data_IF_819278975263
#
_entry.id   IF_819278975263
#
_cell.length_a   1.000
_cell.length_b   1.000
_cell.length_c   1.000
_cell.angle_alpha   90.00
_cell.angle_beta   90.00
_cell.angle_gamma   90.00
#
_symmetry.space_group_name_H-M   'P 1'
#
loop_
_entity.id
_entity.type
_entity.pdbx_description
1 polymer ?
#
# COMPACT_ATOMS: atom_id res chain seq x y z
N UNK A 1 8.86 -1.60 -23.61
CA UNK A 1 9.88 -0.61 -23.18
C UNK A 1 11.15 -0.84 -22.48
N UNK A 2 12.27 -0.59 -22.66
CA UNK A 2 13.73 -0.94 -22.41
C UNK A 2 13.58 0.65 -20.77
N UNK A 3 13.91 -0.09 -19.47
CA UNK A 3 13.92 1.01 -19.14
C UNK A 3 15.00 1.00 -17.96
N UNK A 4 15.33 1.94 -17.13
CA UNK A 4 16.66 2.34 -16.34
C UNK A 4 15.73 2.20 -15.03
N UNK A 5 16.77 1.61 -13.58
CA UNK A 5 16.61 1.78 -12.41
C UNK A 5 17.80 2.57 -11.62
N UNK A 6 16.92 3.39 -11.17
CA UNK A 6 18.37 4.44 -10.73
C UNK A 6 17.40 4.36 -8.86
N UNK A 7 18.46 3.93 -7.73
CA UNK A 7 18.03 3.82 -6.39
C UNK A 7 18.28 5.64 -6.14
N UNK A 8 16.97 5.91 -4.99
CA UNK A 8 17.19 6.95 -4.73
C UNK A 8 16.64 6.90 -3.58
N UNK A 9 17.12 7.98 -2.56
CA UNK A 9 16.86 8.40 -1.24
C UNK A 9 16.51 9.66 -0.97
N UNK A 10 14.92 10.24 -0.29
CA UNK A 10 14.25 11.25 0.48
C UNK A 10 13.90 11.29 1.29
N UNK A 11 14.11 12.37 2.21
CA UNK A 11 13.58 13.04 3.37
C UNK A 11 11.81 12.65 3.70
N UNK A 12 11.53 12.25 4.72
CA UNK A 12 10.17 12.19 5.39
C UNK A 12 10.63 12.66 7.08
N UNK A 13 9.60 13.87 7.23
CA UNK A 13 10.44 13.94 8.14
C UNK A 13 11.72 13.87 9.04
N UNK A 14 11.96 13.42 9.65
CA UNK A 14 13.57 13.43 10.46
C UNK A 14 13.88 12.13 9.89
N UNK A 15 13.43 11.12 9.03
CA UNK A 15 13.73 9.70 8.78
C UNK A 15 14.29 9.69 7.06
N UNK A 16 15.24 9.01 6.37
CA UNK A 16 15.37 8.96 5.01
C UNK A 16 14.86 7.40 4.37
N UNK A 17 14.17 7.54 3.26
CA UNK A 17 13.57 6.85 2.55
C UNK A 17 14.33 5.98 1.53
N UNK A 18 14.24 4.77 1.37
CA UNK A 18 14.84 4.44 0.03
C UNK A 18 13.38 3.78 -0.90
N UNK A 19 14.28 4.33 -2.33
CA UNK A 19 13.18 3.75 -3.35
C UNK A 19 14.18 3.58 -4.77
N UNK A 20 13.33 2.94 -5.54
CA UNK A 20 13.41 2.57 -7.08
C UNK A 20 12.78 3.39 -8.08
N UNK A 21 13.69 4.12 -8.60
CA UNK A 21 12.92 5.08 -9.66
C UNK A 21 13.09 4.29 -11.08
N UNK A 22 12.22 3.91 -12.04
CA UNK A 22 12.15 3.14 -13.11
C UNK A 22 12.38 4.20 -14.10
N UNK A 23 12.80 4.54 -15.05
CA UNK A 23 12.96 5.50 -16.10
C UNK A 23 12.91 4.88 -17.56
N UNK A 24 11.56 4.90 -18.03
CA UNK A 24 11.38 4.70 -19.52
C UNK A 24 12.59 5.30 -20.77
N UNK A 25 13.07 4.31 -21.86
CA UNK A 25 13.82 5.17 -22.30
C UNK A 25 12.74 5.94 -23.75
N UNK A 26 13.31 6.75 -24.55
CA UNK A 26 12.57 7.70 -26.00
C UNK A 26 11.14 8.31 -25.34
N UNK A 27 10.62 8.30 -24.45
CA UNK A 27 9.59 8.73 -23.78
C UNK A 27 9.28 10.32 -24.65
N UNK A 28 7.99 10.44 -24.86
CA UNK A 28 8.01 12.35 -25.45
C UNK A 28 8.04 13.00 -24.23
N UNK A 29 7.53 14.22 -24.37
CA UNK A 29 7.56 15.23 -23.58
C UNK A 29 6.53 15.23 -22.25
N UNK A 30 5.17 14.79 -22.36
CA UNK A 30 4.26 14.30 -21.36
C UNK A 30 4.82 13.07 -20.63
N UNK A 31 5.11 12.07 -20.99
CA UNK A 31 5.22 10.85 -20.38
C UNK A 31 6.32 11.12 -20.01
N UNK A 32 7.55 11.53 -20.11
CA UNK A 32 9.12 12.21 -19.40
C UNK A 32 8.64 12.96 -18.03
N UNK A 33 7.36 13.93 -18.03
CA UNK A 33 6.65 14.61 -16.90
C UNK A 33 6.12 14.30 -16.18
N UNK A 34 5.44 12.46 -16.32
CA UNK A 34 4.25 11.83 -15.45
C UNK A 34 5.32 10.90 -14.64
N UNK A 35 4.80 10.88 -13.25
CA UNK A 35 5.46 9.29 -13.06
C UNK A 35 3.95 8.94 -11.78
N UNK A 36 4.32 7.63 -11.81
CA UNK A 36 3.02 6.72 -10.75
C UNK A 36 4.10 7.08 -9.30
N UNK A 37 3.61 6.98 -8.71
CA UNK A 37 3.81 6.23 -7.08
C UNK A 37 3.28 4.98 -6.78
N UNK A 38 4.14 3.81 -6.62
CA UNK A 38 3.60 3.04 -6.47
C UNK A 38 3.71 2.18 -4.84
N UNK A 39 2.64 1.74 -4.15
CA UNK A 39 2.73 0.90 -2.99
C UNK A 39 2.05 -0.17 -2.76
N UNK A 40 3.25 -0.60 -2.12
CA UNK A 40 2.88 -2.51 -1.99
C UNK A 40 1.77 -3.08 -0.64
N UNK A 41 2.00 -4.06 -0.37
CA UNK A 41 0.34 -4.60 0.88
C UNK A 41 0.90 -4.51 1.81
N UNK A 42 0.47 -5.19 3.28
CA UNK A 42 0.48 -4.83 4.54
C UNK A 42 1.96 -5.28 4.61
N UNK A 43 2.42 -4.91 5.44
CA UNK A 43 3.78 -5.18 6.60
C UNK A 43 5.22 -5.48 5.12
N UNK A 44 5.03 -4.89 3.76
CA UNK A 44 5.79 -5.67 2.73
C UNK A 44 6.45 -4.62 2.57
N UNK A 45 7.72 -4.84 1.74
CA UNK A 45 8.68 -4.07 1.15
C UNK A 45 8.39 -3.74 -0.27
N UNK A 46 9.54 -2.94 -1.11
CA UNK A 46 9.37 -2.47 -2.16
C UNK A 46 9.46 -2.97 -3.31
N UNK A 47 10.26 -4.47 -2.75
CA UNK A 47 10.75 -5.40 -3.96
C UNK A 47 9.83 -6.56 -3.95
N UNK A 48 9.20 -6.17 -3.37
CA UNK A 48 7.51 -7.04 -3.58
C UNK A 48 6.80 -6.95 -4.45
N UNK A 49 5.22 -7.04 -3.98
CA UNK A 49 4.43 -6.27 -5.12
C UNK A 49 4.17 -4.92 -5.80
N UNK A 50 5.11 -3.81 -5.51
CA UNK A 50 5.00 -2.79 -5.66
C UNK A 50 6.02 -2.81 -6.88
N UNK A 51 7.04 -3.45 -6.65
CA UNK A 51 7.93 -3.28 -7.82
C UNK A 51 7.38 -4.02 -9.09
N UNK A 52 6.65 -5.52 -8.65
CA UNK A 52 6.39 -5.99 -9.66
C UNK A 52 5.39 -5.52 -10.93
N UNK A 53 4.74 -4.14 -9.98
CA UNK A 53 3.53 -3.23 -10.74
C UNK A 53 4.61 -2.04 -10.95
N UNK A 54 5.25 -1.70 -11.10
CA UNK A 54 6.21 -0.56 -11.46
C UNK A 54 6.74 -0.92 -12.25
N UNK A 55 7.54 -1.76 -12.36
CA UNK A 55 8.02 -2.00 -13.52
C UNK A 55 7.75 -2.52 -15.21
N UNK A 56 6.51 -2.90 -14.59
CA UNK A 56 5.25 -3.54 -16.01
C UNK A 56 5.09 -1.92 -16.21
N UNK A 57 4.80 -0.93 -15.65
CA UNK A 57 4.00 -0.14 -15.66
C UNK A 57 5.28 0.89 -16.49
N UNK A 58 6.45 1.20 -16.14
CA UNK A 58 8.09 1.06 -16.59
C UNK A 58 8.21 0.61 -18.11
N UNK A 59 7.90 -0.77 -18.05
CA UNK A 59 7.48 -1.41 -19.61
C UNK A 59 6.72 -1.17 -20.72
N UNK A 60 5.75 -0.15 -20.19
CA UNK A 60 4.62 0.41 -20.84
C UNK A 60 4.93 1.52 -21.14
N UNK A 61 5.84 2.16 -20.53
CA UNK A 61 6.16 3.90 -21.07
C UNK A 61 5.48 4.99 -20.07
N UNK A 62 5.56 4.39 -18.51
CA UNK A 62 5.31 5.23 -17.73
C UNK A 62 6.88 5.33 -16.35
N UNK A 63 7.06 6.41 -16.03
CA UNK A 63 7.59 6.31 -15.23
C UNK A 63 7.23 6.41 -13.51
N UNK A 64 7.98 5.05 -12.92
CA UNK A 64 7.43 4.84 -11.77
C UNK A 64 8.65 4.85 -10.55
N UNK A 65 8.09 5.31 -9.21
CA UNK A 65 8.85 4.98 -8.15
C UNK A 65 8.01 4.04 -6.85
N UNK A 66 9.08 3.26 -6.80
CA UNK A 66 8.81 2.59 -5.14
C UNK A 66 9.34 2.78 -4.16
N UNK A 67 9.27 2.40 -2.98
CA UNK A 67 9.81 2.73 -1.52
C UNK A 67 9.58 2.56 -0.52
N UNK A 68 10.88 1.54 0.33
CA UNK A 68 9.99 1.29 1.63
C UNK A 68 9.66 2.69 2.09
N UNK A 69 8.54 2.41 2.86
CA UNK A 69 8.05 2.90 4.55
C UNK A 69 9.05 3.26 5.55
N UNK A 70 9.17 4.12 5.90
CA UNK A 70 9.77 4.36 7.38
C UNK A 70 9.69 3.14 7.99
N UNK A 71 10.78 2.53 8.76
CA UNK A 71 10.56 1.41 9.19
C UNK A 71 10.85 0.50 8.69
N UNK A 72 10.76 0.26 7.36
CA UNK A 72 10.79 -1.17 6.31
C UNK A 72 11.90 -1.26 5.73
N UNK A 73 12.43 -2.34 5.57
CA UNK A 73 13.31 -2.37 4.29
C UNK A 73 14.88 -1.70 4.75
N UNK A 74 14.91 -1.30 3.73
CA UNK A 74 16.33 -0.28 3.40
C UNK A 74 16.01 1.03 3.55
N UNK A 75 14.68 1.78 4.15
CA UNK A 75 14.36 3.00 4.66
C UNK A 75 14.92 3.19 6.13
N UNK A 76 15.20 4.05 6.74
CA UNK A 76 15.49 4.54 7.94
C UNK A 76 13.95 4.95 8.88
N UNK A 77 14.48 4.98 10.25
CA UNK A 77 12.91 5.39 11.29
C UNK A 77 13.00 4.12 11.70
N UNK A 78 12.19 4.70 13.03
CA UNK A 78 11.99 3.69 14.50
C UNK A 78 10.90 4.35 15.17
N UNK A 79 9.95 2.74 15.70
CA UNK A 79 10.76 1.20 15.52
C UNK A 79 10.65 0.49 14.45
N UNK A 80 11.07 -0.12 14.21
CA UNK A 80 11.32 -1.35 12.71
C UNK A 80 9.54 -1.78 12.63
N UNK A 81 9.63 -1.95 11.46
CA UNK A 81 8.15 -2.97 11.15
C UNK A 81 6.81 -2.49 11.92
N UNK A 82 6.90 -0.84 12.22
CA UNK A 82 5.31 -0.52 12.65
C UNK A 82 4.84 -0.26 11.54
N UNK A 83 3.41 -0.60 11.32
CA UNK A 83 2.57 -0.55 10.73
C UNK A 83 1.82 0.62 11.20
N UNK A 84 2.27 1.68 11.07
CA UNK A 84 1.08 2.97 10.89
C UNK A 84 0.62 3.34 9.78
N UNK A 85 -0.63 3.63 9.82
CA UNK A 85 -1.13 4.19 8.36
C UNK A 85 -1.05 5.94 8.36
N UNK A 86 -0.86 6.64 9.60
CA UNK A 86 -0.88 8.18 9.80
C UNK A 86 0.78 8.19 8.77
N UNK A 87 2.07 7.68 9.62
CA UNK A 87 2.92 7.06 9.36
C UNK A 87 3.32 7.13 7.46
N UNK A 88 2.87 6.16 7.19
CA UNK A 88 2.75 5.63 5.58
C UNK A 88 2.12 6.80 4.97
N UNK A 89 1.10 7.43 5.28
CA UNK A 89 0.75 8.46 4.50
C UNK A 89 1.34 9.88 4.60
N UNK A 90 2.27 10.22 5.22
CA UNK A 90 3.33 10.90 5.46
C UNK A 90 4.11 10.71 4.78
N UNK A 91 4.88 9.20 4.53
CA UNK A 91 5.74 8.88 3.67
C UNK A 91 5.11 8.90 2.56
N UNK A 92 4.09 8.70 2.06
CA UNK A 92 3.46 9.06 0.39
C UNK A 92 3.90 10.40 0.18
N UNK A 93 3.11 11.16 1.37
CA UNK A 93 3.15 12.49 0.83
C UNK A 93 4.59 13.24 0.49
N UNK A 94 5.60 12.56 0.96
CA UNK A 94 7.09 13.17 0.97
C UNK A 94 7.87 12.45 -0.24
N UNK A 95 7.16 11.46 -0.82
CA UNK A 95 7.20 10.80 -1.71
C UNK A 95 6.64 11.28 -3.06
N UNK A 96 5.27 12.07 -3.34
CA UNK A 96 5.00 12.80 -4.10
C UNK A 96 5.96 14.19 -4.32
N UNK A 97 6.69 14.77 -3.12
CA UNK A 97 7.37 15.99 -2.62
C UNK A 97 8.51 15.66 -3.86
N UNK A 98 9.17 14.92 -3.40
CA UNK A 98 10.36 14.32 -4.10
C UNK A 98 10.05 13.95 -5.76
N UNK A 99 9.01 13.49 -6.49
CA UNK A 99 8.82 13.25 -7.80
C UNK A 99 8.94 15.18 -8.16
N UNK A 100 8.40 15.71 -7.37
CA UNK A 100 7.70 16.96 -7.35
C UNK A 100 9.38 18.17 -7.76
N UNK A 101 10.36 17.81 -6.72
CA UNK A 101 11.67 18.14 -6.98
C UNK A 101 12.65 17.46 -8.25
N UNK A 102 12.45 16.07 -8.45
CA UNK A 102 12.95 15.64 -9.72
C UNK A 102 11.93 16.53 -11.09
N UNK A 103 11.17 17.29 -11.11
CA UNK A 103 10.60 17.95 -12.26
C UNK A 103 9.20 16.94 -12.67
N UNK A 104 8.86 15.89 -11.60
CA UNK A 104 7.77 15.26 -12.25
C UNK A 104 6.45 16.41 -12.36
N UNK A 105 5.69 16.76 -13.17
CA UNK A 105 4.45 17.41 -12.58
C UNK A 105 2.98 16.85 -13.14
N UNK A 106 3.01 15.68 -13.34
CA UNK A 106 1.92 14.50 -13.49
C UNK A 106 2.30 13.89 -12.35
N UNK A 107 1.62 13.18 -11.37
CA UNK A 107 1.79 12.41 -10.30
C UNK A 107 0.53 11.20 -10.27
N UNK A 108 0.62 10.38 -10.66
CA UNK A 108 -0.07 8.72 -10.16
C UNK A 108 -0.11 8.19 -9.31
N UNK A 109 -1.16 7.90 -8.29
CA UNK A 109 -1.11 7.06 -6.95
C UNK A 109 -1.42 5.65 -7.27
N UNK A 110 -0.77 4.56 -7.20
CA UNK A 110 -1.32 3.12 -7.52
C UNK A 110 -0.76 2.58 -5.75
N UNK A 111 -1.93 2.03 -5.32
CA UNK A 111 -2.26 1.86 -3.94
C UNK A 111 -2.40 0.13 -3.90
N UNK A 112 -1.47 -1.60 -3.42
CA UNK A 112 -1.70 -2.47 -3.73
C UNK A 112 -2.91 -2.77 -2.42
N UNK A 113 -3.21 -3.79 -2.23
CA UNK A 113 -4.12 -4.06 -0.85
C UNK A 113 -4.21 -3.02 0.58
N UNK A 114 -3.60 -2.89 1.49
CA UNK A 114 -3.60 -1.86 2.65
C UNK A 114 -2.89 -0.57 2.01
N UNK A 115 -2.10 -0.45 1.23
CA UNK A 115 -1.60 0.72 0.62
C UNK A 115 -2.52 1.34 -0.18
N UNK A 116 -3.94 0.62 -0.53
CA UNK A 116 -4.73 1.40 -1.01
C UNK A 116 -5.59 1.95 -0.50
N UNK A 117 -5.47 2.36 0.65
CA UNK A 117 -6.05 3.03 1.88
C UNK A 117 -5.22 4.15 2.20
N UNK A 118 -4.06 4.29 2.02
CA UNK A 118 -3.30 5.03 2.38
C UNK A 118 -2.76 6.34 1.38
N UNK A 119 -2.76 5.32 0.30
CA UNK A 119 -3.17 6.11 -1.17
C UNK A 119 -4.09 6.80 -1.71
N UNK A 120 -5.53 6.34 -1.10
CA UNK A 120 -6.37 7.16 -0.96
C UNK A 120 -7.00 8.48 -0.18
N UNK A 121 -6.12 8.09 1.49
CA UNK A 121 -6.02 8.93 2.25
C UNK A 121 -5.19 10.46 1.76
N UNK A 122 -4.21 9.85 1.36
CA UNK A 122 -3.34 10.95 0.42
C UNK A 122 -3.67 12.09 -1.06
N UNK A 123 -4.21 11.26 -1.30
CA UNK A 123 -4.53 11.47 -2.78
C UNK A 123 -6.16 12.39 -2.27
N UNK A 124 -6.60 12.67 -1.52
CA UNK A 124 -7.69 13.17 -0.84
C UNK A 124 -7.63 14.63 -0.16
N UNK A 125 -6.04 14.73 -0.02
CA UNK A 125 -5.23 15.48 0.74
C UNK A 125 -4.42 16.82 0.10
N UNK A 126 -3.87 15.92 -1.24
CA UNK A 126 -2.76 16.14 -1.78
C UNK A 126 -3.15 16.45 -3.02
N UNK A 127 -3.04 17.53 -3.65
CA UNK A 127 -3.81 17.80 -4.92
C UNK A 127 -3.12 17.94 -5.73
N UNK A 128 -1.50 17.64 -5.68
CA UNK A 128 -0.68 17.25 -6.44
C UNK A 128 -0.44 16.21 -7.02
N UNK A 129 -1.57 15.02 -6.40
CA UNK A 129 -1.62 13.46 -7.19
C UNK A 129 -3.08 13.90 -8.64
N UNK A 130 -3.14 13.64 -9.27
CA UNK A 130 -3.76 13.66 -10.82
C UNK A 130 -4.48 12.44 -11.13
N UNK A 131 -4.93 11.24 -10.37
CA UNK A 131 -4.90 9.84 -10.64
C UNK A 131 -4.83 9.11 -9.53
N UNK A 132 -5.67 8.04 -9.40
CA UNK A 132 -5.55 7.24 -8.18
C UNK A 132 -6.26 5.41 -8.94
N UNK A 133 -4.92 4.88 -8.88
CA UNK A 133 -5.42 3.68 -9.38
C UNK A 133 -5.51 2.66 -7.92
N UNK A 134 -6.38 1.57 -7.80
CA UNK A 134 -6.23 0.61 -6.57
C UNK A 134 -6.59 -0.86 -6.41
N UNK A 135 -5.52 -1.49 -6.80
CA UNK A 135 -5.94 -2.75 -6.91
C UNK A 135 -5.81 -3.88 -5.64
N UNK A 136 -6.46 -4.37 -5.65
CA UNK A 136 -7.26 -5.69 -4.71
C UNK A 136 -6.88 -4.98 -3.67
N UNK A 137 -7.65 -3.65 -3.25
CA UNK A 137 -7.62 -2.52 -2.19
C UNK A 137 -8.21 -3.18 -0.82
N UNK A 138 -7.43 -3.19 -0.04
CA UNK A 138 -7.76 -3.44 1.81
C UNK A 138 -8.60 -2.22 2.07
N UNK A 139 -9.94 -2.05 2.24
CA UNK A 139 -10.40 -0.96 2.36
C UNK A 139 -11.23 -1.50 4.04
N UNK A 140 -11.02 -0.86 5.30
CA UNK A 140 -11.93 -1.54 6.45
C UNK A 140 -11.93 0.21 6.79
N UNK A 141 -13.22 -0.43 8.08
CA UNK A 141 -13.50 0.21 9.07
C UNK A 141 -13.44 -0.22 10.29
N UNK A 142 -13.91 0.02 11.48
CA UNK A 142 -13.92 -0.80 12.63
C UNK A 142 -15.33 -1.93 12.50
N UNK A 143 -15.96 -1.58 11.94
CA UNK A 143 -17.22 -2.84 11.62
C UNK A 143 -16.93 -3.98 10.37
N UNK A 144 -16.29 -3.29 9.65
CA UNK A 144 -15.49 -4.51 8.52
C UNK A 144 -14.59 -5.17 8.91
N UNK A 145 -13.19 -4.55 9.50
CA UNK A 145 -12.25 -5.60 10.12
C UNK A 145 -12.82 -6.28 11.50
N UNK A 146 -14.01 -6.00 12.20
CA UNK A 146 -13.98 -7.11 13.74
C UNK A 146 -14.07 -8.51 13.20
N UNK A 147 -14.41 -9.10 11.96
CA UNK A 147 -14.75 -10.22 12.11
C UNK A 147 -13.58 -10.71 11.33
N UNK A 148 -12.63 -10.39 10.75
CA UNK A 148 -10.90 -10.77 10.41
C UNK A 148 -9.66 -11.32 12.18
N UNK A 149 -10.77 -10.30 12.78
CA UNK A 149 -9.53 -10.62 14.30
C UNK A 149 -10.72 -11.08 15.51
N UNK A 150 -11.28 -11.41 15.12
CA UNK A 150 -12.24 -12.38 16.46
C UNK A 150 -13.31 -11.56 16.95
N UNK A 151 -14.01 -10.92 15.93
CA UNK A 151 -14.66 -9.90 16.58
C UNK A 151 -14.66 -8.90 16.83
N UNK A 152 -15.62 -8.13 17.67
CA UNK A 152 -15.07 -6.86 19.11
C UNK A 152 -14.01 -6.95 19.69
N UNK A 153 -14.54 -8.34 20.79
CA UNK A 153 -14.10 -8.66 21.74
C UNK A 153 -12.17 -8.84 21.62
N UNK A 154 -11.94 -9.94 20.07
CA UNK A 154 -10.45 -9.42 20.04
C UNK A 154 -10.03 -8.59 19.43
N UNK A 155 -10.46 -7.38 18.82
CA UNK A 155 -10.26 -6.23 18.32
C UNK A 155 -10.41 -5.34 18.98
N UNK A 156 -10.63 -5.65 20.37
CA UNK A 156 -10.37 -4.62 21.60
C UNK A 156 -9.02 -5.26 22.77
N UNK A 157 -8.83 -6.93 22.46
CA UNK A 157 -7.69 -7.00 23.17
C UNK A 157 -6.43 -6.72 22.22
N UNK A 158 -6.29 -6.96 20.81
CA UNK A 158 -5.30 -5.79 20.02
C UNK A 158 -4.41 -5.05 20.26
N UNK A 159 -5.68 -3.91 20.17
CA UNK A 159 -5.66 -2.49 20.80
C UNK A 159 -4.82 -2.48 21.85
N UNK A 160 -5.57 -3.24 23.41
CA UNK A 160 -4.82 -3.10 24.65
C UNK A 160 -3.34 -3.75 24.54
N UNK A 161 -3.08 -5.03 23.84
CA UNK A 161 -1.70 -5.36 23.32
C UNK A 161 -0.87 -3.90 22.75
N UNK A 162 -1.45 -3.65 21.72
CA UNK A 162 -0.94 -2.72 21.08
C UNK A 162 -0.26 -1.51 22.27
N UNK A 163 -1.12 -0.76 23.01
CA UNK A 163 -0.98 0.12 24.16
C UNK A 163 0.05 -0.09 25.16
N UNK A 164 0.13 -1.49 25.33
CA UNK A 164 0.82 -2.46 26.24
C UNK A 164 2.12 -1.88 25.51
N UNK A 165 2.89 -2.68 24.32
CA UNK A 165 3.36 -2.42 23.63
C UNK A 165 4.28 -1.00 23.50
N UNK A 166 3.47 -0.12 23.27
CA UNK A 166 3.76 0.88 23.02
C UNK A 166 4.25 1.85 23.73
N UNK A 167 3.37 1.75 25.19
CA UNK A 167 4.19 2.06 26.54
C UNK A 167 5.84 1.88 26.86
N UNK A 168 6.02 -0.02 26.86
CA UNK A 168 7.00 -0.41 26.86
C UNK A 168 8.00 0.37 26.03
N UNK A 169 7.72 0.58 24.77
CA UNK A 169 8.52 1.01 24.20
C UNK A 169 9.09 2.60 24.23
N UNK A 170 8.06 3.05 24.86
CA UNK A 170 8.46 4.57 24.98
C UNK A 170 9.13 4.53 26.42
N UNK A 171 8.90 3.54 27.35
CA UNK A 171 9.91 3.91 28.69
C UNK A 171 11.16 2.66 28.38
N UNK A 172 11.19 1.90 28.02
CA UNK A 172 12.58 1.12 27.56
C UNK A 172 13.18 1.84 25.92
N UNK A 173 12.56 1.65 25.34
CA UNK A 173 12.92 1.49 23.82
C UNK A 173 12.70 -0.01 23.01
N UNK A 174 12.28 -0.44 23.63
CA UNK A 174 12.51 -2.12 23.25
C UNK A 174 11.10 -2.02 22.43
N UNK A 175 11.16 -3.17 21.29
CA UNK A 175 10.02 -3.45 20.08
C UNK A 175 9.43 -4.86 20.60
N UNK A 176 8.19 -4.91 21.18
CA UNK A 176 7.67 -6.47 20.75
C UNK A 176 7.10 -6.94 19.44
N UNK A 177 7.84 -7.83 18.58
CA UNK A 177 6.81 -8.40 17.37
C UNK A 177 6.78 -9.81 17.71
N UNK A 178 5.84 -9.65 16.52
CA UNK A 178 5.09 -10.92 16.62
C UNK A 178 5.38 -11.55 14.85
N UNK A 179 4.90 -12.68 14.37
CA UNK A 179 5.13 -13.20 12.81
C UNK A 179 4.29 -12.10 11.94
N UNK A 180 4.62 -11.59 10.90
CA UNK A 180 3.28 -11.37 9.99
C UNK A 180 2.81 -11.78 9.31
N UNK A 181 3.49 -13.36 9.14
CA UNK A 181 2.34 -14.30 8.57
C UNK A 181 2.88 -15.92 9.24
N UNK A 182 2.01 -16.63 9.18
CA UNK A 182 2.52 -18.09 9.75
C UNK A 182 1.10 -18.61 9.38
N UNK A 183 1.52 -19.88 9.04
CA UNK A 183 0.52 -21.15 9.30
C UNK A 183 0.34 -21.94 10.34
N UNK A 184 0.85 -21.73 11.29
CA UNK A 184 1.33 -22.56 12.53
C UNK A 184 1.25 -22.12 13.65
N UNK A 185 1.40 -20.83 13.39
CA UNK A 185 1.83 -19.57 14.73
C UNK A 185 0.45 -18.73 14.53
N UNK A 186 -0.48 -18.44 15.75
CA UNK A 186 -1.89 -17.82 15.43
C UNK A 186 -1.43 -16.98 15.79
N UNK A 187 -0.08 -16.49 16.88
CA UNK A 187 -0.19 -15.29 17.24
C UNK A 187 0.50 -14.48 15.96
N UNK A 188 0.53 -14.81 14.87
CA UNK A 188 0.70 -14.16 13.48
C UNK A 188 -0.32 -12.98 13.20
N UNK A 189 0.12 -12.02 12.70
CA UNK A 189 -0.98 -11.00 11.90
C UNK A 189 -1.59 -11.20 10.70
N UNK A 190 -1.16 -12.30 9.67
CA UNK A 190 -1.77 -12.71 9.07
C UNK A 190 -1.96 -14.16 9.13
N UNK A 191 -2.85 -15.14 9.59
CA UNK A 191 -2.95 -16.26 9.97
C UNK A 191 -3.48 -17.11 9.02
N UNK A 192 -2.87 -18.33 8.52
CA UNK A 192 -3.92 -18.74 7.42
C UNK A 192 -2.62 -19.12 5.83
N UNK A 193 -2.93 -19.78 5.09
CA UNK A 193 -2.50 -19.87 3.76
C UNK A 193 -2.03 -19.08 2.82
N UNK A 194 -1.29 -17.91 2.63
CA UNK A 194 -1.59 -16.63 1.93
C UNK A 194 -0.26 -17.29 1.06
N UNK A 195 -0.44 -17.50 0.28
CA UNK A 195 0.52 -18.62 -0.71
C UNK A 195 1.21 -17.26 -1.38
N UNK A 196 1.16 -16.12 -1.23
CA UNK A 196 1.39 -15.04 -1.87
C UNK A 196 3.40 -15.22 -1.12
N UNK A 197 2.69 -14.90 0.47
CA UNK A 197 4.18 -14.42 1.58
C UNK A 197 4.99 -15.43 1.48
N UNK A 198 4.44 -16.93 1.89
CA UNK A 198 4.93 -18.25 1.55
C UNK A 198 5.49 -18.72 0.89
N UNK A 199 5.80 -18.28 -0.83
CA UNK A 199 6.87 -18.57 -1.26
C UNK A 199 7.65 -17.77 -1.98
N UNK A 200 8.95 -18.48 -1.91
CA UNK A 200 10.23 -18.18 -1.56
C UNK A 200 10.46 -17.42 -3.53
N UNK A 201 9.54 -17.82 -4.52
CA UNK A 201 9.58 -17.61 -6.02
C UNK A 201 8.68 -16.40 -6.17
N UNK A 202 8.16 -15.83 -5.02
CA UNK A 202 6.87 -14.66 -5.01
C UNK A 202 7.26 -13.50 -4.09
N UNK A 203 6.73 -13.87 -3.00
CA UNK A 203 6.69 -12.65 -1.61
C UNK A 203 7.90 -12.94 -0.70
N UNK A 204 7.77 -14.59 -0.57
CA UNK A 204 8.83 -14.64 0.79
C UNK A 204 10.41 -14.12 0.51
N UNK A 205 10.88 -13.34 0.23
CA UNK A 205 12.03 -12.74 -0.02
C UNK A 205 12.62 -12.41 1.30
N UNK A 206 14.28 -12.45 1.10
CA UNK A 206 15.29 -12.23 2.28
C UNK A 206 14.96 -10.43 2.98
N UNK A 207 14.63 -9.48 1.90
CA UNK A 207 14.64 -8.43 2.03
C UNK A 207 13.67 -7.67 2.71
N UNK A 208 12.07 -8.68 3.62
CA UNK A 208 10.91 -8.80 4.11
C UNK A 208 11.83 -9.16 5.65
N UNK A 209 11.51 -8.33 6.39
CA UNK A 209 11.33 -8.82 7.94
C UNK A 209 10.32 -9.94 8.38
N UNK A 210 9.76 -10.04 7.71
CA UNK A 210 8.71 -11.18 8.01
C UNK A 210 7.51 -10.92 9.66
N UNK A 211 7.94 -9.78 10.06
CA UNK A 211 7.67 -9.84 11.09
C UNK A 211 6.92 -8.30 11.91
N UNK A 212 5.82 -7.75 12.25
CA UNK A 212 5.35 -7.01 12.66
C UNK A 212 5.24 -5.92 14.12
N UNK A 213 5.35 -5.19 14.84
CA UNK A 213 5.53 -4.44 15.70
C UNK A 213 3.98 -4.42 16.41
N UNK A 214 4.05 -5.19 17.62
CA UNK A 214 2.63 -5.65 18.05
C UNK A 214 2.00 -4.01 18.57
N UNK A 215 2.54 -3.29 18.78
CA UNK A 215 1.74 -1.29 18.78
C UNK A 215 1.41 -1.03 17.87
N UNK A 216 1.52 -1.85 16.51
CA UNK A 216 0.33 -1.72 15.11
C UNK A 216 -0.64 -2.18 15.34
N UNK A 217 -1.30 -2.75 15.92
CA UNK A 217 -2.76 -3.02 15.91
C UNK A 217 -3.94 -2.05 16.09
N UNK A 218 -3.28 -0.64 17.33
CA UNK A 218 -4.28 0.09 16.99
C UNK A 218 -4.50 1.22 16.51
N UNK A 219 -3.42 1.39 15.76
CA UNK A 219 -3.20 2.54 14.12
C UNK A 219 -4.19 1.97 13.12
N UNK A 220 -3.56 0.49 13.11
CA UNK A 220 -4.30 -0.59 12.05
C UNK A 220 -5.88 -0.52 12.26
N UNK A 221 -6.11 -0.96 13.39
CA UNK A 221 -7.73 -1.45 13.80
C UNK A 221 -8.26 -0.42 13.39
N UNK A 222 -8.04 0.64 14.15
CA UNK A 222 -8.76 2.10 14.09
C UNK A 222 -8.58 3.05 13.04
N UNK A 223 -7.71 2.74 11.71
CA UNK A 223 -7.93 3.18 10.37
C UNK A 223 -9.17 2.97 9.79
N UNK A 224 -9.40 4.31 9.27
CA UNK A 224 -10.60 4.79 8.54
C UNK A 224 -10.31 4.99 7.25
N UNK A 225 -9.69 4.46 6.12
CA UNK A 225 -9.77 5.30 4.52
C UNK A 225 -11.17 5.60 4.11
N UNK A 226 -11.90 4.79 4.09
CA UNK A 226 -13.28 4.60 3.41
C UNK A 226 -14.26 6.34 3.56
N UNK A 227 -13.45 6.69 4.66
CA UNK A 227 -13.89 8.62 5.07
C UNK A 227 -13.51 9.64 3.90
N UNK A 228 -11.94 9.00 3.57
CA UNK A 228 -11.25 9.73 2.50
C UNK A 228 -12.39 9.71 1.06
N UNK A 229 -13.20 9.05 1.05
CA UNK A 229 -13.79 8.62 -0.23
C UNK A 229 -14.33 10.00 -0.90
N UNK A 230 -14.98 11.03 0.30
CA UNK A 230 -16.07 11.77 -0.44
C UNK A 230 -14.82 12.96 -0.73
N UNK A 231 -13.66 13.08 -0.15
CA UNK A 231 -12.76 14.07 -0.58
C UNK A 231 -12.12 13.84 -1.89
N UNK A 232 -12.04 12.69 -1.99
CA UNK A 232 -11.16 12.10 -3.59
C UNK A 232 -11.44 12.80 -4.98
N UNK A 233 -10.74 13.93 -5.30
CA UNK A 233 -11.53 15.01 -6.39
C UNK A 233 -10.76 14.56 -7.82
N UNK A 234 -10.05 13.46 -7.90
CA UNK A 234 -9.09 12.62 -8.92
C UNK A 234 -9.66 11.78 -9.65
N UNK A 235 -9.42 11.08 -10.82
CA UNK A 235 -9.86 10.15 -11.37
C UNK A 235 -9.57 8.57 -10.31
N UNK A 236 -10.75 7.89 -10.44
CA UNK A 236 -10.56 6.33 -9.46
C UNK A 236 -10.68 5.66 -10.48
N UNK A 237 -9.37 4.67 -10.61
CA UNK A 237 -9.36 3.18 -10.97
C UNK A 237 -9.31 2.12 -10.11
N UNK A 238 -10.27 1.25 -9.85
CA UNK A 238 -10.37 0.35 -8.89
C UNK A 238 -10.59 -1.04 -9.65
N UNK A 239 -9.75 -2.23 -9.50
CA UNK A 239 -9.68 -3.43 -9.41
C UNK A 239 -9.58 -4.21 -8.14
N UNK A 240 -11.33 -4.46 -8.30
CA UNK A 240 -11.34 -5.91 -6.91
C UNK A 240 -12.02 -6.94 -7.55
N UNK A 241 -11.84 -8.55 -6.63
CA UNK A 241 -12.72 -9.08 -6.54
C UNK A 241 -13.56 -9.49 -5.48
N UNK A 242 -15.03 -9.84 -5.72
CA UNK A 242 -16.01 -10.34 -4.45
C UNK A 242 -15.55 -11.37 -3.47
N UNK A 243 -14.40 -12.19 -4.00
CA UNK A 243 -14.31 -13.05 -3.79
C UNK A 243 -12.69 -12.72 -2.86
N UNK A 244 -11.82 -11.25 -2.73
CA UNK A 244 -10.88 -10.76 -2.24
C UNK A 244 -11.45 -10.59 -1.04
N UNK A 245 -10.58 -10.02 0.10
CA UNK A 245 -10.46 -9.70 1.07
C UNK A 245 -11.22 -8.35 1.30
N UNK A 246 -12.16 -7.87 2.53
CA UNK A 246 -13.46 -6.82 2.34
C UNK A 246 -13.88 -6.03 1.19
N UNK A 247 -14.62 -6.99 0.72
CA UNK A 247 -14.93 -6.49 -0.33
C UNK A 247 -16.13 -5.00 -0.45
N UNK A 248 -17.09 -5.65 1.07
CA UNK A 248 -17.78 -4.49 1.51
C UNK A 248 -16.94 -2.85 1.19
N UNK A 249 -15.92 -3.39 1.98
CA UNK A 249 -15.23 -1.39 2.15
C UNK A 249 -14.75 -0.82 0.60
N UNK A 250 -14.53 -1.95 -0.22
CA UNK A 250 -13.91 -1.60 -1.44
C UNK A 250 -15.06 -1.03 -2.19
N UNK A 251 -16.18 -1.56 -2.19
CA UNK A 251 -17.87 -1.21 -2.55
C UNK A 251 -17.88 0.56 -1.95
N UNK A 252 -18.40 0.15 -0.43
CA UNK A 252 -18.50 1.71 0.16
C UNK A 252 -17.78 2.46 -0.23
N UNK A 253 -16.76 2.23 -0.35
CA UNK A 253 -15.37 3.67 -0.57
C UNK A 253 -16.03 3.82 -2.30
N UNK A 254 -15.99 2.67 -3.16
CA UNK A 254 -16.29 3.05 -4.42
C UNK A 254 -17.41 3.91 -4.64
N UNK A 255 -19.10 3.55 -3.71
CA UNK A 255 -20.20 4.47 -3.66
C UNK A 255 -20.32 5.93 -2.81
N UNK A 256 -19.17 5.99 -2.42
CA UNK A 256 -18.58 7.30 -1.44
C UNK A 256 -17.90 8.93 -2.37
N UNK A 257 -16.97 8.27 -3.74
CA UNK A 257 -16.65 8.76 -4.82
C UNK A 257 -17.76 9.88 -5.24
N UNK A 258 -17.32 10.76 -5.29
CA UNK A 258 -18.06 11.70 -6.09
C UNK A 258 -18.19 11.81 -7.52
N UNK A 259 -19.50 11.38 -7.38
CA UNK A 259 -20.36 10.79 -8.79
C UNK A 259 -19.61 11.43 -10.55
N UNK A 260 -18.89 12.38 -10.42
CA UNK A 260 -18.26 13.37 -11.53
C UNK A 260 -17.13 12.44 -11.86
N UNK A 261 -16.64 11.79 -11.35
CA UNK A 261 -15.35 11.06 -11.10
C UNK A 261 -15.42 9.77 -12.53
N UNK A 262 -14.61 9.36 -12.99
CA UNK A 262 -14.53 8.12 -14.04
C UNK A 262 -13.73 7.08 -12.85
N UNK A 263 -15.06 6.84 -12.18
CA UNK A 263 -14.32 5.67 -11.65
C UNK A 263 -14.89 4.66 -11.92
N UNK A 264 -13.99 3.25 -12.12
CA UNK A 264 -13.98 1.85 -12.74
C UNK A 264 -13.87 0.81 -11.90
N UNK A 265 -15.21 0.25 -11.83
CA UNK A 265 -15.37 -1.10 -10.87
C UNK A 265 -15.07 -2.30 -11.65
N UNK A 266 -14.14 -3.64 -11.54
CA UNK A 266 -14.04 -4.11 -11.92
C UNK A 266 -13.48 -5.28 -11.46
N UNK A 267 -14.49 -6.48 -12.09
CA UNK A 267 -14.63 -7.88 -10.76
C UNK A 267 -13.63 -8.04 -11.21
N UNK A 268 -12.41 -8.62 -10.37
CA UNK A 268 -11.42 -10.09 -10.94
C UNK A 268 -11.72 -11.34 -10.87
N UNK A 269 -12.81 -11.83 -11.30
CA UNK A 269 -13.00 -13.06 -11.18
C UNK A 269 -12.68 -14.21 -12.08
N UNK A 270 -11.14 -13.61 -12.62
CA UNK A 270 -10.20 -14.77 -13.57
C UNK A 270 -8.79 -14.10 -14.10
N UNK A 271 -8.41 -13.80 -13.14
CA UNK A 271 -7.38 -13.56 -13.34
C UNK A 271 -5.63 -14.52 -12.80
N UNK A 272 -5.92 -15.35 -12.09
CA UNK A 272 -5.40 -16.75 -11.65
C UNK A 272 -5.14 -17.59 -12.54
N UNK A 273 -6.05 -18.15 -13.28
CA UNK A 273 -5.52 -18.96 -14.35
C UNK A 273 -5.50 -18.85 -15.46
N UNK A 274 -4.10 -18.71 -15.74
CA UNK A 274 -3.68 -18.20 -17.54
C UNK A 274 -4.81 -18.44 -18.55
N UNK A 275 -5.41 -17.10 -19.41
CA UNK A 275 -5.63 -17.41 -20.68
C UNK A 275 -5.17 -15.70 -21.45
N UNK A 276 -4.05 -15.70 -21.97
CA UNK A 276 -4.44 -14.45 -22.94
C UNK A 276 -6.59 -13.27 -23.10
N UNK A 277 -6.21 -11.90 -22.52
CA UNK A 277 -7.05 -11.30 -23.36
C UNK A 277 -7.21 -11.40 -24.38
N UNK A 278 -8.36 -11.32 -24.88
CA UNK A 278 -9.03 -11.72 -25.82
C UNK A 278 -10.33 -11.01 -26.01
N UNK A 279 -10.84 -9.75 -26.67
CA UNK A 279 -12.03 -9.10 -26.46
C UNK A 279 -12.88 -8.52 -25.51
N UNK A 280 -12.30 -7.11 -24.87
CA UNK A 280 -13.53 -6.27 -24.68
C UNK A 280 -14.00 -5.18 -25.59
N UNK A 281 -14.87 -5.73 -26.13
CA UNK A 281 -16.20 -5.08 -26.92
C UNK A 281 -17.29 -5.22 -26.38
N UNK A 282 -17.41 -3.63 -26.11
CA UNK A 282 -18.95 -2.63 -25.86
C UNK A 282 -19.22 -2.93 -24.30
#
# INVERSE_FOLDING_TARGET
>A
MIFTTTRVRFPSGSDVLVGDLHQPQGQDTESATTIVIVTGSWTTVKEQQADFYARRLAAAGLNTLVFDFRGFGQSEGNPRCWENPARKVEDIHAAVSFAVSQGYTRIGALGICASAGYQAVNAADDHRVCSLALVAPWLHNRELVAPYYGGEAGVADRIDMSRAAAARYAETGEVSYIPAISTTDESAAMFGPFDYYLDPQRGDIPEWDKQIAVMSWEPWLTFNPIDSASKVTVPVHMVHSRDGAVPDGAQLFFDALPGSLFSCWENMVRLVVGRTLSSVSR
#
